data_IF_263928388054
#
_entry.id   IF_263928388054
#
_cell.length_a   1.000
_cell.length_b   1.000
_cell.length_c   1.000
_cell.angle_alpha   90.00
_cell.angle_beta   90.00
_cell.angle_gamma   90.00
#
_symmetry.space_group_name_H-M   'P 1'
#
loop_
_entity.id
_entity.type
_entity.pdbx_description
1 polymer ?
#
# COMPACT_ATOMS: atom_id res chain seq x y z
N UNK A 1 0.16 5.53 5.00
CA UNK A 1 -0.79 4.34 4.65
C UNK A 1 0.16 3.89 3.72
N UNK A 2 -0.09 2.41 3.12
CA UNK A 2 0.38 1.29 2.73
C UNK A 2 -0.10 1.32 1.14
N UNK A 3 0.97 0.69 0.53
CA UNK A 3 1.46 0.17 -0.75
C UNK A 3 0.92 -1.55 -0.98
N UNK A 4 0.38 -1.80 -1.56
CA UNK A 4 0.21 -3.14 -1.68
C UNK A 4 0.51 -3.60 -3.60
N UNK A 5 1.28 -4.12 -3.92
CA UNK A 5 2.22 -4.73 -5.25
C UNK A 5 2.25 -6.32 -5.58
N UNK A 6 1.70 -7.01 -5.79
CA UNK A 6 1.85 -8.35 -5.86
C UNK A 6 1.53 -9.04 -4.73
N UNK A 7 0.46 -8.45 -3.88
CA UNK A 7 0.01 -9.35 -2.31
C UNK A 7 1.98 -8.50 -1.03
N UNK A 8 2.93 -8.40 -2.05
CA UNK A 8 3.74 -8.00 -0.66
C UNK A 8 2.97 -6.27 -0.54
N UNK A 9 3.00 -5.92 1.19
CA UNK A 9 2.54 -4.61 0.95
C UNK A 9 3.76 -4.35 2.23
N UNK A 10 4.34 -2.59 1.81
CA UNK A 10 4.58 -1.77 2.63
C UNK A 10 4.32 -0.44 2.88
N UNK A 11 4.94 -0.39 3.93
CA UNK A 11 4.29 1.35 4.86
C UNK A 11 5.22 2.78 4.21
N UNK A 12 4.11 3.46 4.32
CA UNK A 12 4.68 4.87 3.60
C UNK A 12 4.12 5.88 4.47
N UNK A 13 5.19 6.48 5.12
CA UNK A 13 4.87 7.71 6.30
C UNK A 13 4.37 9.12 5.04
N UNK A 14 3.09 9.50 4.97
CA UNK A 14 3.04 10.66 4.58
C UNK A 14 3.35 12.25 5.00
N UNK A 15 3.89 13.23 4.00
CA UNK A 15 3.35 14.41 5.00
C UNK A 15 2.65 15.24 5.21
N UNK A 16 2.40 16.31 5.92
CA UNK A 16 1.19 16.52 6.37
C UNK A 16 0.77 18.16 5.40
N UNK A 17 0.46 18.06 4.66
CA UNK A 17 0.11 18.72 3.54
C UNK A 17 -0.93 18.68 2.70
N UNK A 18 -1.72 19.88 1.78
CA UNK A 18 -3.44 19.33 1.35
C UNK A 18 -3.76 18.43 0.12
N UNK A 19 -2.39 17.98 0.05
CA UNK A 19 -2.95 16.83 -1.31
C UNK A 19 -2.87 15.72 -0.45
N UNK A 20 -1.92 15.61 0.73
CA UNK A 20 -2.01 14.43 1.70
C UNK A 20 -3.38 14.12 2.37
N UNK A 21 -3.35 14.90 2.71
CA UNK A 21 -5.63 15.08 3.57
C UNK A 21 -6.01 14.72 3.04
N UNK A 22 -6.28 15.55 1.38
CA UNK A 22 -7.14 14.81 0.67
C UNK A 22 -6.75 13.69 -0.34
N UNK A 23 -6.19 13.13 -0.34
CA UNK A 23 -5.58 11.96 -1.04
C UNK A 23 -5.95 10.84 0.62
N UNK A 24 -5.93 10.99 1.77
CA UNK A 24 -6.42 10.34 2.78
C UNK A 24 -7.59 10.22 3.20
N UNK A 25 -8.67 11.22 2.90
CA UNK A 25 -9.78 11.50 3.00
C UNK A 25 -10.53 10.26 1.48
N UNK A 26 -9.66 10.45 0.76
CA UNK A 26 -10.35 9.73 -0.36
C UNK A 26 -9.97 8.27 -0.08
N UNK A 27 -9.03 7.38 0.76
CA UNK A 27 -8.68 6.36 1.40
C UNK A 27 -8.98 5.77 2.38
N UNK A 28 -10.18 6.76 2.98
CA UNK A 28 -11.01 6.59 4.35
C UNK A 28 -12.19 6.16 3.46
N UNK A 29 -12.25 6.41 2.43
CA UNK A 29 -13.86 5.89 1.82
C UNK A 29 -13.47 4.64 1.07
N UNK A 30 -12.52 4.19 0.51
CA UNK A 30 -12.20 2.71 -0.10
C UNK A 30 -10.64 2.76 -0.47
N UNK A 31 -10.07 1.62 -0.20
CA UNK A 31 -8.75 1.81 -1.25
C UNK A 31 -8.32 1.74 -2.70
N UNK A 32 -7.55 2.41 -2.81
CA UNK A 32 -7.66 3.20 -4.27
C UNK A 32 -6.14 2.23 -5.21
N UNK A 33 -6.94 1.62 -6.13
CA UNK A 33 -6.09 0.74 -6.87
C UNK A 33 -5.41 1.51 -8.75
N UNK A 34 -4.63 1.56 -8.93
CA UNK A 34 -3.81 2.57 -10.15
C UNK A 34 -3.07 1.35 -10.79
N UNK A 35 -3.20 1.47 -12.13
CA UNK A 35 -2.26 1.08 -13.04
C UNK A 35 -0.97 1.48 -13.60
N UNK A 36 0.16 1.83 -12.93
CA UNK A 36 1.49 2.29 -12.56
C UNK A 36 2.43 1.90 -13.89
N UNK A 37 3.36 2.44 -14.73
CA UNK A 37 4.19 1.80 -15.60
C UNK A 37 5.73 2.31 -15.07
N UNK A 38 6.76 1.32 -15.14
CA UNK A 38 8.02 2.06 -15.16
C UNK A 38 8.48 3.15 -16.28
N UNK A 39 9.11 4.65 -15.74
CA UNK A 39 9.52 5.53 -16.76
C UNK A 39 10.72 6.03 -16.32
N UNK A 40 11.43 6.42 -17.36
CA UNK A 40 12.75 7.18 -17.13
C UNK A 40 14.00 6.32 -16.31
N UNK A 41 13.68 5.12 -15.67
CA UNK A 41 14.98 4.21 -15.17
C UNK A 41 14.64 5.17 -13.52
N UNK A 42 13.66 5.60 -13.12
CA UNK A 42 14.04 6.18 -12.08
C UNK A 42 12.55 6.19 -10.82
N UNK A 43 11.33 5.56 -11.82
CA UNK A 43 10.39 5.74 -11.00
C UNK A 43 9.03 5.07 -11.60
N UNK A 44 8.36 4.46 -11.00
CA UNK A 44 7.02 4.14 -11.56
C UNK A 44 5.75 5.11 -11.75
N UNK A 45 4.71 5.44 -12.68
CA UNK A 45 4.12 6.61 -12.49
C UNK A 45 2.86 6.42 -13.18
N UNK A 46 1.77 6.89 -13.23
CA UNK A 46 -0.01 6.98 -13.65
C UNK A 46 -0.53 7.49 -13.40
N UNK A 47 -1.40 8.03 -13.92
CA UNK A 47 -2.83 8.18 -13.48
C UNK A 47 -3.73 7.90 -12.07
N UNK A 48 -4.05 8.72 -11.12
CA UNK A 48 -4.84 8.36 -10.22
C UNK A 48 -6.38 8.26 -10.73
N UNK A 49 -6.67 8.53 -11.73
CA UNK A 49 -8.38 8.59 -11.95
C UNK A 49 -9.07 10.05 -11.41
N UNK A 50 -7.88 10.66 -10.69
CA UNK A 50 -8.99 11.97 -9.92
C UNK A 50 -8.16 13.17 -9.55
N UNK A 51 -8.32 14.46 -9.24
CA UNK A 51 -7.39 15.12 -8.88
C UNK A 51 -6.98 15.53 -7.35
N UNK A 52 -5.91 16.36 -7.20
CA UNK A 52 -5.81 16.43 -5.56
C UNK A 52 -5.08 17.82 -5.74
N UNK A 53 -5.01 18.34 -4.68
CA UNK A 53 -4.06 19.81 -4.53
C UNK A 53 -3.21 19.76 -4.52
N UNK A 54 -2.35 20.47 -6.08
CA UNK A 54 -1.08 20.64 -5.88
C UNK A 54 -0.30 21.62 -5.32
N UNK A 55 0.93 21.61 -4.71
CA UNK A 55 2.19 22.96 -4.14
C UNK A 55 3.27 22.24 -4.97
N UNK A 56 3.31 22.21 -5.90
CA UNK A 56 4.52 22.38 -6.62
C UNK A 56 5.67 22.94 -6.05
N UNK A 57 6.74 22.94 -5.81
CA UNK A 57 8.13 23.00 -5.27
C UNK A 57 9.07 22.09 -6.40
N UNK A 58 10.33 23.49 -6.69
CA UNK A 58 11.76 22.66 -6.86
C UNK A 58 11.99 21.83 -5.86
N UNK A 59 12.63 20.45 -6.88
CA UNK A 59 12.96 19.61 -5.94
C UNK A 59 13.46 18.51 -6.65
N UNK A 60 14.59 17.95 -6.02
CA UNK A 60 15.48 16.27 -6.41
C UNK A 60 14.40 15.28 -5.76
N UNK A 61 14.01 14.25 -6.02
CA UNK A 61 13.01 13.36 -5.87
C UNK A 61 13.75 11.74 -5.48
N UNK A 62 13.86 11.52 -4.27
CA UNK A 62 15.01 10.48 -3.73
C UNK A 62 14.19 9.04 -4.13
N UNK A 63 15.09 7.97 -4.00
CA UNK A 63 14.79 6.70 -4.10
C UNK A 63 13.72 6.33 -2.86
N UNK A 64 12.15 6.13 -2.62
CA UNK A 64 11.52 6.07 -1.60
C UNK A 64 10.07 6.82 -2.29
N UNK A 65 10.95 8.51 -2.39
CA UNK A 65 10.10 9.22 -2.31
C UNK A 65 8.30 8.68 -3.41
N UNK A 66 7.59 9.83 -2.68
CA UNK A 66 6.02 9.75 -3.30
C UNK A 66 5.41 10.74 -3.49
N UNK A 67 5.25 11.23 -5.21
CA UNK A 67 4.94 12.43 -5.47
C UNK A 67 3.90 12.34 -5.72
N UNK A 68 3.20 13.61 -6.07
CA UNK A 68 2.07 13.81 -7.27
C UNK A 68 2.77 15.20 -8.03
N UNK A 69 2.31 14.40 -9.22
CA UNK A 69 2.89 14.79 -10.49
C UNK A 69 1.92 15.61 -11.39
N UNK A 70 1.27 17.02 -11.79
CA UNK A 70 0.56 17.59 -12.36
C UNK A 70 -1.07 17.37 -11.54
N UNK A 71 -1.09 17.35 -10.55
CA UNK A 71 -2.54 17.21 -9.56
C UNK A 71 -2.89 16.24 -10.03
N UNK A 72 -2.58 14.99 -10.61
CA UNK A 72 -3.49 14.29 -11.14
C UNK A 72 -2.58 12.44 -11.37
N UNK A 73 -1.12 12.63 -11.74
CA UNK A 73 -0.44 11.36 -11.27
C UNK A 73 0.04 11.67 -10.11
N UNK A 74 0.14 10.26 -9.49
CA UNK A 74 1.44 9.47 -8.76
C UNK A 74 2.52 9.02 -9.35
N UNK A 75 3.79 9.02 -8.68
CA UNK A 75 4.73 8.56 -8.93
C UNK A 75 5.56 8.04 -7.68
N UNK A 76 6.07 6.77 -7.55
CA UNK A 76 7.25 6.23 -6.96
C UNK A 76 8.37 6.22 -7.04
N UNK A 77 9.22 6.69 -6.51
CA UNK A 77 10.88 6.61 -7.07
C UNK A 77 11.65 5.55 -6.47
N UNK A 78 12.49 4.99 -7.64
CA UNK A 78 13.21 4.09 -6.94
C UNK A 78 14.93 4.50 -7.69
N UNK A 79 14.90 5.86 -8.10
CA UNK A 79 15.94 6.32 -8.53
C UNK A 79 15.81 7.81 -8.26
N UNK A 80 16.48 8.65 -9.08
CA UNK A 80 16.21 10.32 -8.13
C UNK A 80 15.67 11.07 -9.79
N UNK A 81 15.26 12.20 -9.50
CA UNK A 81 14.97 13.28 -10.68
C UNK A 81 15.10 14.17 -10.17
N UNK A 82 15.18 15.82 -10.95
CA UNK A 82 14.73 16.95 -10.42
C UNK A 82 13.33 17.58 -10.85
N UNK A 83 12.36 18.12 -10.68
CA UNK A 83 11.20 18.78 -11.08
C UNK A 83 10.76 19.91 -10.36
N UNK A 84 9.49 20.29 -11.06
CA UNK A 84 8.90 20.75 -9.69
C UNK A 84 8.01 19.88 -9.49
N UNK A 85 7.54 19.51 -8.14
CA UNK A 85 6.57 18.23 -8.12
C UNK A 85 5.73 18.80 -6.65
N UNK A 86 4.97 18.05 -5.88
CA UNK A 86 4.13 18.12 -4.64
C UNK A 86 4.43 16.69 -4.39
N UNK A 87 5.45 16.68 -3.03
CA UNK A 87 5.27 15.54 -1.86
C UNK A 87 4.45 14.92 -1.46
N UNK A 88 4.37 13.68 -1.81
CA UNK A 88 3.05 13.25 -0.79
C UNK A 88 3.88 12.49 0.38
N UNK A 89 4.71 11.97 0.45
CA UNK A 89 5.25 11.15 1.35
C UNK A 89 6.35 10.54 0.66
N UNK A 90 7.09 9.34 1.65
CA UNK A 90 8.30 8.36 1.47
C UNK A 90 7.91 6.67 1.81
N UNK A 91 8.17 5.74 0.84
CA UNK A 91 7.90 4.54 1.32
C UNK A 91 9.18 4.17 2.76
N UNK A 92 8.71 3.55 3.76
CA UNK A 92 9.68 3.44 5.07
C UNK A 92 10.30 2.28 4.98
N UNK A 93 11.66 2.04 5.26
CA UNK A 93 12.54 1.48 5.77
C UNK A 93 13.02 0.41 4.42
N UNK A 94 12.77 0.34 3.28
CA UNK A 94 13.64 -0.37 2.00
C UNK A 94 14.82 0.37 1.55
N UNK A 95 16.11 -0.24 1.41
CA UNK A 95 16.90 0.17 0.45
C UNK A 95 16.62 0.56 -0.70
N UNK A 96 17.77 0.90 -1.88
CA UNK A 96 17.26 1.52 -3.22
C UNK A 96 16.92 0.02 -4.00
N UNK A 97 18.15 -0.84 -3.46
CA UNK A 97 17.42 -2.63 -4.45
C UNK A 97 16.37 -2.84 -3.76
N UNK A 98 15.87 -2.90 -2.61
CA UNK A 98 14.69 -3.16 -2.36
C UNK A 98 13.44 -2.91 -2.85
N UNK A 99 13.45 -1.24 -3.02
CA UNK A 99 13.10 -0.08 -3.64
C UNK A 99 12.37 -0.39 -5.30
N UNK A 100 13.59 -1.12 -5.91
CA UNK A 100 13.74 -1.60 -7.38
C UNK A 100 12.83 -2.89 -7.46
N UNK A 101 13.21 -3.62 -6.30
CA UNK A 101 12.19 -5.01 -6.86
C UNK A 101 10.87 -4.81 -6.03
N UNK A 102 10.79 -3.73 -5.11
CA UNK A 102 8.41 -3.89 -4.80
C UNK A 102 8.47 -2.98 -5.96
N UNK A 103 9.17 -1.90 -6.46
CA UNK A 103 8.25 -1.45 -7.24
C UNK A 103 8.21 -1.95 -8.74
N UNK A 104 8.86 -3.07 -8.87
CA UNK A 104 9.25 -3.36 -9.84
C UNK A 104 9.96 -2.98 -11.24
N UNK A 105 10.66 -2.53 -11.05
CA UNK A 105 11.65 -1.42 -11.95
C UNK A 105 11.51 -2.22 -13.53
N UNK A 106 11.71 -1.45 -14.47
CA UNK A 106 11.45 -1.91 -15.60
C UNK A 106 10.59 -2.42 -16.56
N UNK A 107 8.74 -2.67 -15.27
CA UNK A 107 8.41 -3.31 -15.92
C UNK A 107 6.81 -2.06 -16.65
N UNK A 108 6.03 -3.07 -16.85
CA UNK A 108 4.46 -2.22 -17.03
C UNK A 108 3.59 -2.91 -16.53
N UNK A 109 2.15 -2.19 -16.04
CA UNK A 109 1.05 -2.98 -16.22
C UNK A 109 1.07 -2.93 -14.77
N UNK A 110 1.59 -2.33 -13.82
CA UNK A 110 1.69 -2.75 -12.43
C UNK A 110 0.53 -2.54 -11.42
N UNK A 111 -0.31 -3.34 -10.99
CA UNK A 111 -1.62 -2.95 -10.42
C UNK A 111 -1.10 -2.19 -8.49
N UNK A 112 -1.08 -1.36 -8.69
CA UNK A 112 -0.74 -0.68 -7.41
C UNK A 112 -1.85 -0.28 -6.50
N UNK A 113 -2.13 -0.73 -5.12
CA UNK A 113 -2.96 -0.54 -4.63
C UNK A 113 -2.67 0.37 -3.09
N UNK A 114 -3.46 1.32 -2.87
CA UNK A 114 -3.18 2.27 -1.92
C UNK A 114 -4.25 1.96 -0.55
N UNK A 115 -3.61 2.00 0.38
CA UNK A 115 -4.82 1.66 2.03
C UNK A 115 -4.60 2.66 3.28
N UNK A 116 -5.13 2.77 3.81
CA UNK A 116 -4.86 3.44 5.47
C UNK A 116 -4.49 2.31 6.33
N UNK A 117 -5.49 1.02 6.05
CA UNK A 117 -4.99 -0.22 6.46
C UNK A 117 -4.21 -0.98 6.16
N UNK A 118 -3.34 -2.09 6.62
CA UNK A 118 -2.67 -3.26 5.97
C UNK A 118 -3.49 -4.08 5.32
N UNK A 119 -3.85 -3.95 4.14
CA UNK A 119 -4.68 -5.25 3.61
C UNK A 119 -3.63 -6.46 3.70
N UNK A 120 -3.71 -7.61 4.24
CA UNK A 120 -3.36 -8.96 4.11
C UNK A 120 -4.60 -9.56 2.80
N UNK A 121 -3.89 -10.51 2.64
CA UNK A 121 -5.11 -11.18 1.67
C UNK A 121 -6.29 -11.57 2.40
N UNK A 122 -6.37 -11.44 3.42
CA UNK A 122 -8.06 -11.64 4.22
C UNK A 122 -8.64 -10.76 4.17
N UNK A 123 -9.78 -10.51 3.23
CA UNK A 123 -10.75 -9.55 3.55
C UNK A 123 -11.78 -9.49 4.65
N UNK A 124 -11.14 -8.30 5.22
CA UNK A 124 -11.56 -7.83 6.36
C UNK A 124 -11.33 -9.00 7.71
N UNK A 125 -10.48 -8.66 8.80
CA UNK A 125 -10.55 -9.14 10.10
C UNK A 125 -10.99 -8.12 11.10
N UNK A 126 -12.26 -9.10 12.12
CA UNK A 126 -13.03 -8.45 12.91
C UNK A 126 -12.38 -8.85 14.12
N UNK A 127 -12.22 -8.38 15.46
CA UNK A 127 -11.73 -9.39 16.35
C UNK A 127 -12.52 -9.46 17.67
N UNK A 128 -12.67 -10.93 17.28
CA UNK A 128 -13.88 -11.95 18.54
C UNK A 128 -13.18 -11.25 19.95
N UNK A 129 -14.71 -10.27 20.11
CA UNK A 129 -14.33 -10.14 21.53
C UNK A 129 -13.91 -11.44 22.49
N UNK A 130 -14.66 -12.56 22.32
CA UNK A 130 -14.68 -14.13 23.38
C UNK A 130 -12.70 -14.30 23.41
N UNK A 131 -12.57 -14.05 24.74
CA UNK A 131 -11.06 -14.15 25.28
C UNK A 131 -10.47 -15.85 25.18
N UNK A 132 -11.60 -16.95 24.31
CA UNK A 132 -11.24 -18.56 24.28
C UNK A 132 -12.43 -19.00 23.13
N UNK A 133 -11.75 -19.78 22.38
CA UNK A 133 -12.40 -20.01 21.33
C UNK A 133 -11.78 -21.31 20.29
N UNK A 134 -12.48 -22.17 19.40
CA UNK A 134 -11.76 -23.13 18.73
C UNK A 134 -12.08 -22.49 17.25
N UNK A 135 -11.30 -22.30 16.38
CA UNK A 135 -12.04 -21.40 15.28
C UNK A 135 -11.40 -22.47 14.10
N UNK A 136 -12.40 -22.64 12.75
CA UNK A 136 -12.14 -23.00 11.75
C UNK A 136 -10.85 -21.86 10.75
N UNK A 137 -10.50 -22.94 10.09
CA UNK A 137 -9.25 -22.13 8.81
C UNK A 137 -10.16 -20.45 8.53
N UNK A 138 -11.48 -20.94 8.28
CA UNK A 138 -12.57 -20.08 7.47
C UNK A 138 -12.86 -18.87 8.73
N UNK A 139 -12.08 -19.01 10.28
CA UNK A 139 -12.63 -17.58 11.08
C UNK A 139 -14.08 -17.88 11.99
N UNK A 140 -14.51 -19.28 11.75
CA UNK A 140 -16.07 -19.47 12.07
C UNK A 140 -15.63 -20.43 13.38
N UNK A 141 -16.75 -20.54 14.47
CA UNK A 141 -16.58 -21.02 15.45
C UNK A 141 -16.57 -23.02 15.32
N UNK A 142 -15.51 -23.20 15.30
CA UNK A 142 -14.94 -25.17 15.28
C UNK A 142 -16.37 -25.40 16.46
N UNK A 143 -17.47 -26.49 16.08
CA UNK A 143 -17.96 -26.99 16.89
C UNK A 143 -17.42 -28.30 17.73
N UNK A 144 -17.61 -29.13 18.88
CA UNK A 144 -17.44 -30.36 19.12
C UNK A 144 -16.91 -31.12 18.27
N UNK A 145 -17.34 -31.27 17.18
CA UNK A 145 -16.40 -32.42 16.30
C UNK A 145 -15.93 -31.99 14.93
N UNK A 146 -16.14 -30.89 14.76
CA UNK A 146 -14.86 -30.52 13.88
C UNK A 146 -14.07 -30.88 13.14
N UNK A 147 -13.45 -31.67 12.29
CA UNK A 147 -12.38 -32.20 11.90
C UNK A 147 -11.47 -31.20 10.93
N UNK A 148 -10.45 -31.47 11.06
CA UNK A 148 -9.66 -30.54 10.00
C UNK A 148 -8.52 -29.92 10.94
N UNK A 149 -7.87 -28.55 10.15
CA UNK A 149 -6.97 -27.77 10.75
C UNK A 149 -7.87 -26.78 11.51
N UNK A 150 -7.60 -26.90 12.58
CA UNK A 150 -8.39 -25.65 13.74
C UNK A 150 -7.51 -25.13 14.70
N UNK A 151 -7.68 -23.61 14.58
CA UNK A 151 -7.01 -22.50 15.51
C UNK A 151 -7.62 -22.62 17.01
N UNK A 152 -6.36 -22.98 17.76
CA UNK A 152 -7.36 -22.45 19.64
C UNK A 152 -6.20 -21.99 20.40
N UNK A 153 -6.92 -20.88 20.87
CA UNK A 153 -5.91 -20.06 21.51
C UNK A 153 -4.58 -19.86 21.15
N UNK A 154 -4.63 -19.32 19.38
CA UNK A 154 -3.51 -19.04 18.61
C UNK A 154 -2.93 -20.32 18.12
N UNK A 155 -3.00 -21.08 18.73
CA UNK A 155 -2.13 -22.84 17.93
C UNK A 155 -2.72 -22.86 17.04
N UNK A 156 -2.27 -23.60 15.68
CA UNK A 156 -3.25 -24.16 14.66
C UNK A 156 -3.04 -26.33 15.94
N UNK A 157 -3.74 -26.45 15.48
CA UNK A 157 -3.91 -27.73 16.16
C UNK A 157 -4.92 -28.86 14.63
N UNK A 158 -4.68 -30.32 14.83
CA UNK A 158 -5.30 -30.93 13.72
C UNK A 158 -6.47 -32.40 14.75
N UNK A 159 -7.50 -31.87 13.91
CA UNK A 159 -8.08 -32.92 14.92
C UNK A 159 -9.36 -33.87 14.01
#
# INVERSE_FOLDING_TARGET
MYITIDGRTESATLTDNAATRALTARLEEAPITVTLNSSGGFEIWGALGFTLPASNKQMTAQPGDIILYGGSNICMFYGSNSWSYTLLGRIDGLSESELRAFLKAGKSNISVTLSLNQTTGIRQTESDERKSGEYTLQGTIAQARTKGIIIKNGKKIIR
#
